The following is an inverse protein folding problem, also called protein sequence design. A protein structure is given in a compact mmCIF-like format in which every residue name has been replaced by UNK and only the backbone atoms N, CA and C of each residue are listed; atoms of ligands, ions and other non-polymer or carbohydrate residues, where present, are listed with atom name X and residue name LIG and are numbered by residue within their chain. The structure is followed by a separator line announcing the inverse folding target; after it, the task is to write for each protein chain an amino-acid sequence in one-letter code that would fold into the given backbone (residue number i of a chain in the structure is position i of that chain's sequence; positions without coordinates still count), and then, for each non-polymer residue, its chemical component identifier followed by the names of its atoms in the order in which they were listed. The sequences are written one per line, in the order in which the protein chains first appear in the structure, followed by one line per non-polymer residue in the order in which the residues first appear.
data_IF_586833974365
#
_entry.id   IF_586833974365
#
_cell.length_a   1.000
_cell.length_b   1.000
_cell.length_c   1.000
_cell.angle_alpha   90.00
_cell.angle_beta   90.00
_cell.angle_gamma   90.00
#
_symmetry.space_group_name_H-M   'P 1'
#
loop_
_entity.id
_entity.type
_entity.pdbx_description
1 polymer ?
#
# COMPACT_ATOMS: atom_id res chain seq x y z
N UNK A 1 10.03 -36.50 7.40
CA UNK A 1 9.38 -35.83 5.93
C UNK A 1 9.95 -34.72 5.79
N UNK A 2 11.09 -34.32 5.28
CA UNK A 2 10.71 -32.68 4.83
C UNK A 2 9.87 -32.34 3.25
N UNK A 3 9.32 -31.71 3.71
CA UNK A 3 8.03 -31.19 2.99
C UNK A 3 8.92 -30.15 1.90
N UNK A 4 9.21 -30.32 0.85
CA UNK A 4 10.04 -29.21 -0.10
C UNK A 4 8.41 -28.63 -0.60
N UNK A 5 8.49 -27.33 -0.62
CA UNK A 5 7.34 -26.17 -1.13
C UNK A 5 8.03 -26.24 -2.11
N UNK A 6 7.84 -26.24 -3.13
CA UNK A 6 8.17 -25.74 -4.57
C UNK A 6 7.03 -24.39 -4.63
N UNK A 7 7.48 -23.70 -4.68
CA UNK A 7 6.93 -22.48 -5.17
C UNK A 7 6.74 -22.52 -6.88
N UNK A 8 5.77 -22.81 -7.30
CA UNK A 8 5.27 -22.70 -8.67
C UNK A 8 5.65 -21.46 -9.55
N UNK A 9 6.31 -21.30 -10.51
CA UNK A 9 7.00 -19.95 -10.91
C UNK A 9 5.41 -19.44 -11.68
N UNK A 10 4.72 -19.42 -11.30
CA UNK A 10 3.12 -19.11 -11.43
C UNK A 10 2.57 -18.51 -10.73
N UNK A 11 3.15 -17.61 -9.76
CA UNK A 11 2.37 -16.83 -8.62
C UNK A 11 1.97 -15.80 -9.25
N UNK A 12 1.08 -14.94 -9.08
CA UNK A 12 0.02 -13.64 -9.27
C UNK A 12 1.00 -12.72 -9.99
N UNK A 13 1.03 -12.74 -11.36
CA UNK A 13 1.91 -11.42 -11.76
C UNK A 13 1.27 -10.35 -11.58
N UNK A 14 2.26 -9.21 -11.36
CA UNK A 14 1.55 -8.01 -11.19
C UNK A 14 1.03 -7.64 -12.96
N UNK A 15 -0.41 -7.52 -13.20
CA UNK A 15 -1.33 -6.93 -14.22
C UNK A 15 -0.79 -5.27 -14.54
N UNK A 16 0.15 -4.42 -13.66
CA UNK A 16 0.31 -2.73 -13.56
C UNK A 16 1.16 -2.91 -12.62
N UNK A 17 2.66 -1.47 -13.24
CA UNK A 17 3.28 -1.16 -11.86
C UNK A 17 3.10 0.22 -12.74
N UNK A 18 2.93 0.82 -11.69
CA UNK A 18 2.81 2.47 -12.19
C UNK A 18 3.72 3.09 -11.14
N UNK A 19 4.83 3.75 -11.25
CA UNK A 19 5.85 4.56 -10.56
C UNK A 19 5.50 6.10 -10.87
N UNK A 20 4.56 6.70 -9.96
CA UNK A 20 4.11 7.83 -9.91
C UNK A 20 5.27 8.71 -9.04
N UNK A 21 5.94 9.25 -9.73
CA UNK A 21 7.29 10.10 -9.85
C UNK A 21 6.79 11.47 -9.81
N UNK A 22 5.98 11.72 -8.60
CA UNK A 22 5.58 13.33 -8.17
C UNK A 22 6.60 13.73 -6.82
N UNK A 23 7.79 14.31 -7.54
CA UNK A 23 8.68 14.56 -6.48
C UNK A 23 8.88 14.27 -4.76
N UNK A 24 9.34 12.92 -4.52
CA UNK A 24 9.44 12.56 -3.15
C UNK A 24 8.59 11.06 -2.36
N UNK A 25 8.18 10.95 -3.58
CA UNK A 25 7.02 9.39 -3.02
C UNK A 25 7.13 8.42 -3.88
N UNK A 26 7.56 7.54 -3.65
CA UNK A 26 7.27 6.56 -4.13
C UNK A 26 6.37 5.52 -3.62
N UNK A 27 5.55 5.52 -4.48
CA UNK A 27 3.96 4.27 -4.03
C UNK A 27 3.88 3.29 -5.07
N UNK A 28 4.46 1.79 -4.64
CA UNK A 28 4.34 0.78 -5.68
C UNK A 28 2.95 0.54 -5.39
N UNK A 29 2.01 -0.09 -6.67
CA UNK A 29 0.80 -0.55 -6.43
C UNK A 29 0.66 -1.52 -7.50
N UNK A 30 0.11 -2.39 -7.08
CA UNK A 30 0.04 -4.07 -7.44
C UNK A 30 -1.47 -4.27 -7.90
N UNK A 31 -2.55 -4.48 -8.44
CA UNK A 31 -3.47 -5.41 -8.25
C UNK A 31 -3.64 -6.59 -8.62
N UNK A 32 -4.00 -7.16 -8.00
CA UNK A 32 -4.51 -9.07 -8.34
C UNK A 32 -5.86 -9.25 -8.54
N UNK A 33 -6.15 -9.79 -9.60
CA UNK A 33 -7.23 -9.96 -9.66
C UNK A 33 -7.65 -11.86 -9.65
N UNK A 34 -8.62 -12.13 -8.75
CA UNK A 34 -9.24 -13.61 -8.58
C UNK A 34 -9.72 -13.79 -9.53
N UNK A 35 -9.16 -14.56 -10.45
CA UNK A 35 -9.97 -14.94 -11.95
C UNK A 35 -11.51 -15.78 -11.77
N UNK A 36 -11.99 -16.40 -10.71
CA UNK A 36 -12.96 -16.75 -10.66
C UNK A 36 -14.52 -16.20 -9.80
N UNK A 37 -13.54 -14.97 -9.20
CA UNK A 37 -14.90 -14.11 -8.62
C UNK A 37 -14.39 -12.91 -9.58
N UNK A 38 -13.94 -12.61 -10.39
CA UNK A 38 -12.87 -11.13 -10.63
C UNK A 38 -13.22 -10.01 -9.38
N UNK A 39 -12.99 -10.59 -8.43
CA UNK A 39 -12.75 -9.67 -7.12
C UNK A 39 -10.93 -9.14 -7.47
N UNK A 40 -10.61 -7.89 -7.40
CA UNK A 40 -9.48 -7.36 -7.03
C UNK A 40 -9.36 -6.92 -5.98
N UNK A 41 -8.00 -7.43 -5.32
CA UNK A 41 -7.05 -6.84 -4.57
C UNK A 41 -6.23 -6.01 -4.64
N UNK A 42 -6.24 -4.90 -4.08
CA UNK A 42 -5.17 -3.70 -4.41
C UNK A 42 -3.74 -3.44 -3.33
N UNK A 43 -2.59 -3.83 -3.66
CA UNK A 43 -1.67 -3.99 -2.79
C UNK A 43 -0.86 -2.88 -3.13
N UNK A 44 -0.96 -2.11 -1.91
CA UNK A 44 0.39 -0.54 -1.70
C UNK A 44 1.26 -0.23 -1.41
N UNK A 45 2.59 0.01 -1.48
CA UNK A 45 3.22 -0.12 -1.13
C UNK A 45 4.34 1.47 -0.55
N UNK A 46 5.12 1.43 0.70
CA UNK A 46 5.41 2.72 0.28
C UNK A 46 6.34 2.56 1.42
N UNK A 47 7.52 3.68 1.38
CA UNK A 47 8.73 3.83 2.01
C UNK A 47 9.15 5.41 2.72
N UNK A 48 8.31 5.76 3.83
CA UNK A 48 8.91 7.32 4.32
C UNK A 48 10.41 7.29 4.74
N UNK A 49 10.34 8.68 5.14
CA UNK A 49 11.90 8.85 5.49
C UNK A 49 11.77 8.53 6.94
N UNK A 50 12.89 8.65 7.40
CA UNK A 50 12.90 7.92 8.89
C UNK A 50 12.97 8.88 10.28
N UNK A 51 13.80 9.83 9.68
CA UNK A 51 14.53 11.34 10.96
C UNK A 51 12.99 11.44 11.07
N UNK A 52 13.29 12.06 12.99
CA UNK A 52 12.21 12.72 13.38
C UNK A 52 11.58 13.90 13.04
N UNK A 53 12.80 14.84 12.50
CA UNK A 53 12.14 15.98 11.50
C UNK A 53 11.08 16.17 10.18
N UNK A 54 11.30 14.73 9.98
CA UNK A 54 10.05 14.37 8.87
C UNK A 54 8.44 13.74 9.18
N UNK A 55 8.47 14.55 10.49
CA UNK A 55 6.83 13.95 11.18
C UNK A 55 5.60 14.24 10.40
N UNK A 56 5.64 15.92 9.56
CA UNK A 56 5.02 16.53 9.09
C UNK A 56 5.18 15.81 7.39
N UNK A 57 6.17 15.52 6.92
CA UNK A 57 6.74 15.07 5.42
C UNK A 57 5.69 13.60 5.52
N UNK A 58 6.21 12.83 6.64
CA UNK A 58 5.16 11.52 6.92
C UNK A 58 3.73 11.67 6.70
N UNK A 59 3.17 12.82 7.19
CA UNK A 59 1.88 12.82 7.02
C UNK A 59 0.94 13.42 6.05
N UNK A 60 1.62 14.25 5.31
CA UNK A 60 1.74 15.03 4.00
C UNK A 60 1.64 13.64 2.68
N UNK A 61 2.47 13.02 2.96
CA UNK A 61 3.01 11.75 2.19
C UNK A 61 2.07 10.39 2.73
N UNK A 62 1.19 10.65 3.51
CA UNK A 62 -0.18 9.69 3.60
C UNK A 62 -1.12 10.67 3.22
N UNK A 63 -1.08 11.66 3.43
CA UNK A 63 -2.60 12.23 3.16
C UNK A 63 -2.59 11.92 1.40
N UNK A 64 -1.19 12.07 0.42
CA UNK A 64 -0.95 11.92 -0.75
C UNK A 64 -1.88 10.60 -1.32
N UNK A 65 -1.03 9.90 -0.27
CA UNK A 65 -1.61 8.17 -0.89
C UNK A 65 -2.60 8.32 -0.29
N UNK A 66 -3.39 8.15 0.49
CA UNK A 66 -4.82 8.35 0.61
C UNK A 66 -5.50 8.27 0.14
N UNK A 67 -5.62 10.06 -1.04
CA UNK A 67 -6.31 10.55 -1.37
C UNK A 67 -6.22 9.58 -2.79
N UNK A 68 -4.88 9.56 -3.35
CA UNK A 68 -5.12 8.77 -4.56
C UNK A 68 -5.75 7.20 -4.37
N UNK A 69 -5.50 6.67 -3.60
CA UNK A 69 -6.15 5.23 -3.24
C UNK A 69 -7.91 5.63 -3.74
N UNK A 70 -8.35 6.34 -2.59
CA UNK A 70 -9.63 6.55 -2.86
C UNK A 70 -10.19 7.04 -3.94
N UNK A 71 -9.44 7.87 -4.87
CA UNK A 71 -10.08 8.72 -6.33
C UNK A 71 -9.52 6.99 -6.97
N UNK A 72 -8.91 6.24 -7.25
CA UNK A 72 -8.17 5.33 -8.24
C UNK A 72 -9.00 4.02 -7.68
N UNK A 73 -9.73 3.70 -6.59
CA UNK A 73 -10.10 2.41 -5.80
C UNK A 73 -11.20 2.46 -5.00
N UNK A 74 -11.73 3.50 -4.59
CA UNK A 74 -12.93 3.45 -3.45
C UNK A 74 -13.92 2.51 -4.29
N UNK A 75 -14.22 1.70 -5.12
CA UNK A 75 -15.92 1.59 -5.16
C UNK A 75 -15.86 -0.33 -5.21
N UNK A 76 -14.43 -0.69 -5.59
CA UNK A 76 -14.99 -2.05 -5.70
C UNK A 76 -12.78 -2.88 -5.50
N UNK A 77 -12.56 -2.55 -4.16
CA UNK A 77 -11.25 -3.55 -3.91
C UNK A 77 -11.42 -3.49 -2.59
N UNK A 78 -10.59 -4.67 -2.10
CA UNK A 78 -10.17 -4.92 -1.02
C UNK A 78 -8.50 -4.45 -1.19
N UNK A 79 -8.83 -3.19 -0.37
CA UNK A 79 -7.23 -2.30 -0.32
C UNK A 79 -6.40 -2.57 0.74
N UNK A 80 -5.18 -3.41 0.90
CA UNK A 80 -3.88 -3.66 1.21
C UNK A 80 -2.97 -2.23 1.42
N UNK A 81 -3.08 -2.00 2.69
CA UNK A 81 -1.80 -0.72 2.50
C UNK A 81 -0.62 -1.76 3.73
N UNK A 82 1.02 -1.41 2.86
CA UNK A 82 1.96 -2.11 3.44
C UNK A 82 2.95 -1.12 3.27
N UNK A 83 4.08 -1.09 4.22
CA UNK A 83 5.11 0.17 3.98
C UNK A 83 6.01 -0.11 5.01
N UNK A 84 7.04 0.58 4.87
CA UNK A 84 7.92 1.23 6.08
C UNK A 84 7.86 2.41 6.16
N UNK A 85 7.02 2.93 7.05
CA UNK A 85 6.06 4.09 7.40
C UNK A 85 7.10 5.05 8.23
N UNK A 86 8.09 4.53 8.93
CA UNK A 86 8.93 4.76 9.88
C UNK A 86 8.68 6.36 10.79
N UNK A 87 7.43 5.79 11.78
CA UNK A 87 7.41 6.95 12.46
C UNK A 87 6.44 5.72 13.70
N UNK A 88 6.24 6.42 14.95
CA UNK A 88 5.18 6.19 15.94
C UNK A 88 3.92 5.68 15.92
N UNK A 89 3.82 5.10 16.75
CA UNK A 89 1.68 4.53 16.33
C UNK A 89 1.23 5.93 16.95
N UNK A 90 2.03 6.77 17.64
CA UNK A 90 1.14 8.08 18.08
C UNK A 90 1.97 9.06 17.04
N UNK A 91 2.22 9.16 15.90
CA UNK A 91 2.81 10.04 14.98
C UNK A 91 1.16 10.66 13.93
N UNK A 92 1.54 11.56 13.91
CA UNK A 92 -0.14 12.31 12.40
C UNK A 92 -0.39 10.86 11.89
N UNK A 93 0.57 10.78 10.81
CA UNK A 93 0.29 10.04 9.45
C UNK A 93 -0.75 8.69 9.82
N UNK A 94 -0.27 7.80 11.32
CA UNK A 94 -1.27 7.13 11.14
C UNK A 94 -3.01 7.08 11.62
N UNK A 95 -2.89 8.74 12.16
CA UNK A 95 -4.94 8.54 11.96
C UNK A 95 -4.92 9.10 10.56
N UNK A 96 -4.43 9.74 9.91
CA UNK A 96 -4.66 9.51 8.22
C UNK A 96 -4.84 8.10 7.79
N UNK A 97 -4.07 7.08 7.93
CA UNK A 97 -4.36 5.75 7.10
C UNK A 97 -5.26 5.03 7.85
N UNK A 98 -5.79 5.45 8.89
CA UNK A 98 -6.84 5.04 10.05
C UNK A 98 -7.98 5.49 9.42
N UNK A 99 -8.12 6.54 9.06
CA UNK A 99 -8.98 7.30 8.52
C UNK A 99 -9.95 6.96 7.11
N UNK A 100 -9.12 5.72 6.45
CA UNK A 100 -9.46 5.30 5.31
C UNK A 100 -10.66 4.39 5.08
N UNK A 101 -10.69 3.67 6.49
CA UNK A 101 -11.75 2.78 6.70
C UNK A 101 -11.33 1.37 6.23
N UNK A 102 -9.51 1.48 5.89
CA UNK A 102 -8.70 -0.03 5.67
C UNK A 102 -8.85 -0.91 6.64
N UNK A 103 -9.41 -2.39 5.78
CA UNK A 103 -9.14 -3.14 7.02
C UNK A 103 -8.03 -3.81 7.72
N UNK A 104 -7.07 -3.23 7.10
CA UNK A 104 -5.53 -3.18 7.93
C UNK A 104 -4.60 -2.28 7.07
N UNK A 105 -3.70 -1.56 8.14
CA UNK A 105 -2.36 -1.21 7.76
C UNK A 105 -1.10 -1.95 8.72
N UNK A 106 0.04 -2.90 8.19
CA UNK A 106 0.94 -3.41 8.65
C UNK A 106 2.23 -2.87 8.32
#
# INVERSE_FOLDING_TARGET
TQHKTTLGAGGPKPTRYIPKHEKSQILAILELEHIPTSTVIIFSGTHFKSKKAFVESRKNQAEAIVKLLLADYSDRSYLILAGGYNGGSDEPFYSVIRSMDLQSSY
#
